data_IF_453659769993
#
_entry.id   IF_453659769993
#
_cell.length_a   1.000
_cell.length_b   1.000
_cell.length_c   1.000
_cell.angle_alpha   90.00
_cell.angle_beta   90.00
_cell.angle_gamma   90.00
#
_symmetry.space_group_name_H-M   'P 1'
#
loop_
_entity.id
_entity.type
_entity.pdbx_description
1 polymer ?
#
# COMPACT_ATOMS: atom_id res chain seq x y z
N UNK A 1 -39.97 -25.30 -21.44
CA UNK A 1 -39.47 -24.08 -21.32
C UNK A 1 -39.13 -24.00 -22.38
N UNK A 2 -38.28 -22.81 -23.13
CA UNK A 2 -37.47 -22.55 -24.36
C UNK A 2 -36.14 -21.88 -23.72
N UNK A 3 -35.10 -22.06 -24.92
CA UNK A 3 -33.82 -21.71 -24.39
C UNK A 3 -33.85 -19.72 -23.73
N UNK A 4 -34.84 -18.91 -24.68
CA UNK A 4 -35.16 -17.80 -24.23
C UNK A 4 -35.51 -17.81 -22.38
N UNK A 5 -36.71 -18.31 -22.67
CA UNK A 5 -37.55 -18.73 -21.03
C UNK A 5 -36.32 -19.34 -19.74
N UNK A 6 -35.76 -20.24 -20.16
CA UNK A 6 -34.75 -20.57 -19.39
C UNK A 6 -33.58 -19.73 -18.89
N UNK A 7 -33.05 -18.39 -20.06
CA UNK A 7 -32.36 -17.66 -19.90
C UNK A 7 -32.83 -16.85 -18.74
N UNK A 8 -34.19 -16.56 -19.21
CA UNK A 8 -34.53 -14.91 -18.60
C UNK A 8 -34.54 -15.84 -16.80
N UNK A 9 -34.92 -16.78 -16.44
CA UNK A 9 -35.73 -17.29 -15.10
C UNK A 9 -34.21 -17.62 -14.35
N UNK A 10 -32.88 -18.09 -15.22
CA UNK A 10 -31.69 -18.24 -14.45
C UNK A 10 -31.24 -17.23 -14.38
N UNK A 11 -30.92 -15.78 -15.00
CA UNK A 11 -30.29 -15.34 -15.02
C UNK A 11 -28.98 -15.38 -16.01
N UNK A 12 -28.82 -16.37 -16.22
CA UNK A 12 -27.45 -16.99 -17.63
C UNK A 12 -28.05 -16.74 -18.93
N UNK A 13 -27.47 -16.27 -19.48
CA UNK A 13 -27.61 -15.88 -20.89
C UNK A 13 -27.86 -17.28 -21.84
N UNK A 14 -28.59 -16.91 -23.37
CA UNK A 14 -28.72 -17.88 -23.65
C UNK A 14 -27.35 -18.43 -24.63
N UNK A 15 -26.32 -17.64 -24.77
CA UNK A 15 -24.86 -17.81 -25.04
C UNK A 15 -24.57 -18.80 -24.50
N UNK A 16 -24.31 -18.55 -23.05
CA UNK A 16 -23.94 -19.40 -22.13
C UNK A 16 -24.70 -20.47 -21.79
N UNK A 17 -25.69 -20.68 -21.96
CA UNK A 17 -26.65 -22.04 -22.01
C UNK A 17 -26.17 -22.64 -22.85
N UNK A 18 -25.88 -22.14 -24.18
CA UNK A 18 -25.55 -23.21 -25.26
C UNK A 18 -24.17 -23.40 -25.50
N UNK A 19 -23.23 -22.89 -24.62
CA UNK A 19 -22.26 -23.21 -24.18
C UNK A 19 -21.70 -24.22 -23.32
N UNK A 20 -22.35 -24.49 -22.66
CA UNK A 20 -22.36 -25.17 -21.33
C UNK A 20 -22.89 -26.56 -22.19
N UNK A 21 -24.54 -26.71 -23.09
CA UNK A 21 -24.40 -27.57 -23.79
C UNK A 21 -22.68 -28.36 -24.65
N UNK A 22 -22.44 -27.28 -25.44
CA UNK A 22 -21.34 -27.67 -26.53
C UNK A 22 -20.15 -28.28 -25.28
N UNK A 23 -19.79 -27.80 -24.38
CA UNK A 23 -18.91 -28.03 -23.42
C UNK A 23 -19.06 -29.41 -22.89
N UNK A 24 -20.37 -30.00 -22.35
CA UNK A 24 -20.81 -31.15 -22.15
C UNK A 24 -21.47 -31.33 -20.34
N UNK A 25 -21.07 -30.26 -20.02
CA UNK A 25 -21.22 -29.44 -18.28
C UNK A 25 -23.36 -29.64 -18.38
N UNK A 26 -23.93 -29.19 -19.10
CA UNK A 26 -24.98 -29.35 -19.52
C UNK A 26 -25.50 -30.35 -20.51
N UNK A 27 -25.83 -31.34 -20.34
CA UNK A 27 -26.87 -32.51 -21.11
C UNK A 27 -27.90 -31.44 -22.25
N UNK A 28 -28.13 -31.95 -23.18
CA UNK A 28 -28.77 -31.82 -24.29
C UNK A 28 -30.58 -32.02 -23.58
N UNK A 29 -31.64 -31.02 -23.63
CA UNK A 29 -32.98 -31.60 -22.77
C UNK A 29 -33.70 -32.19 -24.70
N UNK A 30 -34.43 -32.77 -24.32
CA UNK A 30 -35.68 -33.31 -25.51
C UNK A 30 -35.69 -32.02 -26.47
N UNK A 31 -36.01 -32.36 -27.82
CA UNK A 31 -36.16 -31.76 -28.63
C UNK A 31 -37.68 -31.70 -28.68
N UNK A 32 -38.43 -31.02 -28.99
CA UNK A 32 -40.16 -30.85 -29.76
C UNK A 32 -40.28 -31.29 -30.91
N UNK A 33 -41.25 -31.68 -31.45
CA UNK A 33 -41.71 -32.07 -32.95
C UNK A 33 -41.29 -31.09 -33.99
N UNK A 34 -41.19 -29.96 -33.27
CA UNK A 34 -40.89 -28.70 -34.78
C UNK A 34 -38.85 -28.11 -34.37
N UNK A 35 -38.60 -29.14 -33.76
CA UNK A 35 -37.03 -29.40 -33.87
C UNK A 35 -36.73 -28.30 -33.00
N UNK A 36 -37.05 -27.38 -31.84
CA UNK A 36 -36.77 -26.94 -30.33
C UNK A 36 -36.11 -27.58 -29.40
N UNK A 37 -35.60 -27.30 -28.71
CA UNK A 37 -34.91 -27.69 -27.24
C UNK A 37 -36.05 -27.54 -26.24
N UNK A 38 -36.34 -28.37 -25.54
CA UNK A 38 -37.67 -28.34 -24.35
C UNK A 38 -37.12 -28.62 -23.27
N UNK A 39 -36.60 -27.07 -22.53
CA UNK A 39 -36.05 -27.43 -21.49
C UNK A 39 -37.11 -27.79 -19.60
N UNK A 40 -36.77 -28.58 -19.15
CA UNK A 40 -37.90 -28.60 -17.69
C UNK A 40 -37.05 -27.72 -16.62
N UNK A 41 -37.93 -27.90 -15.59
CA UNK A 41 -37.38 -27.64 -14.43
C UNK A 41 -36.24 -27.96 -13.80
N UNK A 42 -36.04 -29.27 -13.61
CA UNK A 42 -34.58 -29.64 -13.36
C UNK A 42 -33.94 -29.14 -14.41
N UNK A 43 -33.67 -28.99 -15.54
CA UNK A 43 -32.57 -28.15 -16.37
C UNK A 43 -32.62 -26.75 -15.59
N UNK A 44 -33.65 -26.24 -15.33
CA UNK A 44 -33.26 -24.32 -14.67
C UNK A 44 -32.72 -24.83 -13.50
N UNK A 45 -33.00 -25.46 -12.74
CA UNK A 45 -31.98 -25.98 -11.36
C UNK A 45 -30.34 -25.94 -11.53
N UNK A 46 -30.15 -27.01 -12.70
CA UNK A 46 -28.94 -26.97 -12.90
C UNK A 46 -28.48 -25.79 -13.50
N UNK A 47 -28.88 -25.44 -14.48
CA UNK A 47 -27.96 -24.02 -15.11
C UNK A 47 -27.74 -22.94 -13.90
N UNK A 48 -29.07 -22.53 -13.41
CA UNK A 48 -28.64 -22.00 -12.03
C UNK A 48 -27.39 -22.59 -11.29
N UNK A 49 -27.64 -23.62 -10.88
CA UNK A 49 -26.29 -24.15 -10.05
C UNK A 49 -24.76 -24.58 -10.72
N UNK A 50 -25.14 -24.48 -12.39
CA UNK A 50 -23.70 -24.24 -12.79
C UNK A 50 -23.43 -22.34 -12.77
N UNK A 51 -24.28 -21.56 -13.11
CA UNK A 51 -24.35 -20.37 -12.94
C UNK A 51 -23.44 -19.90 -11.71
N UNK A 52 -23.99 -20.33 -10.72
CA UNK A 52 -23.41 -20.10 -9.10
C UNK A 52 -21.94 -20.31 -9.04
N UNK A 53 -21.84 -21.69 -9.72
CA UNK A 53 -20.28 -22.02 -9.33
C UNK A 53 -19.71 -21.58 -10.34
N UNK A 54 -19.84 -21.53 -11.67
CA UNK A 54 -19.09 -20.59 -12.47
C UNK A 54 -18.81 -18.74 -12.19
N UNK A 55 -19.94 -18.18 -11.28
CA UNK A 55 -20.06 -17.21 -10.46
C UNK A 55 -18.85 -16.84 -9.35
N UNK A 56 -18.23 -18.00 -8.96
CA UNK A 56 -17.80 -17.83 -7.78
C UNK A 56 -16.35 -18.24 -8.07
N UNK A 57 -15.98 -18.35 -9.35
CA UNK A 57 -14.61 -17.85 -9.38
C UNK A 57 -13.80 -19.49 -10.12
N UNK A 58 -14.87 -20.63 -10.04
CA UNK A 58 -14.64 -22.23 -10.34
C UNK A 58 -14.39 -22.20 -11.47
N UNK A 59 -13.12 -22.79 -12.05
CA UNK A 59 -13.04 -23.03 -13.46
C UNK A 59 -14.08 -24.27 -14.61
N UNK A 60 -14.82 -23.48 -15.50
CA UNK A 60 -16.31 -24.68 -15.92
C UNK A 60 -15.58 -26.03 -15.98
N UNK A 61 -14.72 -26.46 -16.24
CA UNK A 61 -14.58 -28.08 -16.22
C UNK A 61 -14.31 -28.68 -15.03
N UNK A 62 -14.02 -28.03 -14.02
CA UNK A 62 -14.26 -28.49 -12.22
C UNK A 62 -15.97 -28.63 -12.00
N UNK A 63 -16.26 -27.66 -12.30
CA UNK A 63 -18.24 -27.91 -11.95
C UNK A 63 -19.01 -29.36 -12.19
N UNK A 64 -18.68 -30.31 -13.12
CA UNK A 64 -19.45 -31.41 -13.62
C UNK A 64 -19.23 -31.99 -12.12
N UNK A 65 -17.41 -32.13 -11.57
CA UNK A 65 -17.06 -33.09 -10.46
C UNK A 65 -17.74 -32.46 -8.98
N UNK A 66 -18.07 -31.39 -8.91
CA UNK A 66 -18.78 -30.74 -7.87
C UNK A 66 -20.27 -31.18 -7.72
N UNK A 67 -20.59 -31.02 -8.77
CA UNK A 67 -22.29 -31.11 -9.11
C UNK A 67 -22.64 -32.75 -8.63
N UNK A 68 -21.57 -33.56 -9.11
CA UNK A 68 -21.98 -34.82 -8.77
C UNK A 68 -21.94 -35.41 -7.27
N UNK A 69 -21.12 -34.28 -6.76
CA UNK A 69 -20.50 -35.04 -4.99
C UNK A 69 -19.15 -35.55 -4.77
N UNK A 70 -18.45 -35.40 -6.12
CA UNK A 70 -16.75 -35.48 -6.26
C UNK A 70 -15.98 -34.24 -5.96
N UNK A 71 -14.41 -34.61 -6.09
CA UNK A 71 -13.47 -33.64 -5.49
C UNK A 71 -13.14 -32.88 -6.94
N UNK A 72 -13.09 -31.48 -6.97
CA UNK A 72 -13.03 -30.65 -7.72
C UNK A 72 -11.51 -30.89 -8.10
N UNK A 73 -11.12 -30.91 -8.84
CA UNK A 73 -8.93 -30.90 -9.41
C UNK A 73 -8.68 -29.59 -9.05
N UNK A 74 -9.52 -28.45 -9.09
CA UNK A 74 -8.82 -27.09 -8.93
C UNK A 74 -8.76 -27.19 -6.74
N UNK A 75 -7.85 -26.37 -6.30
CA UNK A 75 -7.82 -26.25 -4.75
C UNK A 75 -8.62 -24.88 -4.58
N UNK A 76 -9.79 -25.13 -4.27
CA UNK A 76 -10.33 -24.17 -3.13
C UNK A 76 -9.79 -23.43 -2.41
N UNK A 77 -9.20 -23.60 -1.72
CA UNK A 77 -8.66 -22.65 -0.61
C UNK A 77 -7.34 -21.95 -1.32
N UNK A 78 -6.37 -22.34 -2.39
CA UNK A 78 -5.90 -21.23 -3.00
C UNK A 78 -6.57 -20.29 -4.00
N UNK A 79 -7.45 -20.59 -4.11
CA UNK A 79 -9.05 -19.83 -5.21
C UNK A 79 -9.49 -18.66 -4.29
N UNK A 80 -9.46 -18.97 -2.84
CA UNK A 80 -9.73 -18.44 -1.57
C UNK A 80 -8.99 -17.32 -1.78
N UNK A 81 -7.46 -17.77 -1.63
CA UNK A 81 -6.64 -16.28 -1.08
C UNK A 81 -6.60 -16.05 -1.58
N UNK A 82 -6.62 -16.51 -3.59
CA UNK A 82 -6.12 -15.59 -4.39
C UNK A 82 -7.27 -14.19 -4.58
N UNK A 83 -8.06 -14.38 -4.20
CA UNK A 83 -9.32 -13.36 -4.28
C UNK A 83 -8.88 -12.84 -2.93
N UNK A 84 -8.98 -13.10 -1.59
CA UNK A 84 -8.72 -12.46 -0.39
C UNK A 84 -7.84 -11.32 -1.10
N UNK A 85 -6.46 -11.25 -1.67
CA UNK A 85 -5.09 -10.89 -1.75
C UNK A 85 -5.93 -9.66 -2.73
N UNK A 86 -6.91 -10.27 -3.66
CA UNK A 86 -7.66 -9.75 -4.81
C UNK A 86 -8.07 -8.29 -4.17
N UNK A 87 -8.99 -8.27 -3.17
CA UNK A 87 -9.76 -7.70 -2.17
C UNK A 87 -8.92 -6.63 -1.39
N UNK A 88 -7.64 -7.10 -0.82
CA UNK A 88 -7.05 -6.16 -0.08
C UNK A 88 -6.73 -5.25 -1.26
N UNK A 89 -5.63 -5.66 -2.15
CA UNK A 89 -5.68 -4.84 -3.30
C UNK A 89 -6.21 -3.49 -3.93
N UNK A 90 -7.76 -3.97 -4.02
CA UNK A 90 -8.53 -3.17 -4.39
C UNK A 90 -8.91 -2.36 -2.98
N UNK A 91 -9.01 -2.70 -1.90
CA UNK A 91 -9.60 -1.60 -1.00
C UNK A 91 -8.11 -0.85 -0.92
N UNK A 92 -6.66 -1.25 -0.72
CA UNK A 92 -5.66 -0.06 -1.01
C UNK A 92 -5.80 0.81 -1.97
N UNK A 93 -6.30 0.31 -2.90
CA UNK A 93 -6.32 1.50 -4.51
C UNK A 93 -8.06 2.16 -3.80
N UNK A 94 -8.96 1.82 -3.40
CA UNK A 94 -9.61 2.78 -2.53
C UNK A 94 -9.23 3.68 -2.00
N UNK A 95 -8.67 3.57 -0.97
CA UNK A 95 -8.16 4.07 -0.11
C UNK A 95 -7.23 5.14 -0.81
N UNK A 96 -6.44 5.31 -1.45
CA UNK A 96 -5.95 5.86 -2.18
C UNK A 96 -6.83 6.76 -3.10
N UNK A 97 -7.77 6.39 -3.79
CA UNK A 97 -8.60 7.01 -4.14
C UNK A 97 -9.77 8.24 -3.19
N UNK A 98 -9.75 7.66 -2.01
CA UNK A 98 -10.32 8.67 -1.06
C UNK A 98 -9.76 9.96 -0.50
N UNK A 99 -8.35 9.33 -0.74
CA UNK A 99 -7.18 10.50 -0.54
C UNK A 99 -7.36 11.56 -1.23
N UNK A 100 -7.03 11.01 -3.11
CA UNK A 100 -7.20 12.37 -4.21
C UNK A 100 -8.28 12.71 -4.53
N UNK A 101 -9.27 12.02 -3.99
CA UNK A 101 -10.67 12.92 -3.78
C UNK A 101 -11.03 14.11 -2.79
N UNK A 102 -10.68 13.62 -1.27
CA UNK A 102 -10.38 14.55 -0.71
C UNK A 102 -9.59 15.90 -0.99
N UNK A 103 -8.11 15.92 -1.47
CA UNK A 103 -7.32 16.57 -1.66
C UNK A 103 -7.79 17.66 -3.10
N UNK A 104 -8.70 16.71 -3.71
CA UNK A 104 -8.84 17.73 -5.51
C UNK A 104 -10.13 18.69 -4.80
N UNK A 105 -11.21 17.96 -3.56
CA UNK A 105 -12.42 18.50 -3.10
C UNK A 105 -11.85 20.10 -2.49
N UNK A 106 -10.39 20.32 -1.90
CA UNK A 106 -9.98 20.69 -1.01
C UNK A 106 -9.11 21.97 -1.69
N UNK A 107 -9.34 21.62 -3.43
CA UNK A 107 -8.30 22.42 -3.99
C UNK A 107 -6.83 22.43 -4.12
N UNK A 108 -6.30 21.45 -3.25
CA UNK A 108 -4.97 21.13 -3.08
C UNK A 108 -4.23 20.45 -4.11
N UNK A 109 -3.32 20.46 -5.09
CA UNK A 109 -2.45 19.90 -5.48
C UNK A 109 -1.81 18.14 -4.90
N UNK A 110 -2.11 17.23 -5.89
CA UNK A 110 -1.94 15.80 -5.74
C UNK A 110 -0.37 15.68 -6.20
N UNK A 111 0.61 14.84 -5.31
CA UNK A 111 2.04 15.07 -5.19
C UNK A 111 2.82 16.32 -5.38
N UNK A 112 1.98 16.75 -4.53
CA UNK A 112 2.99 18.59 -3.90
C UNK A 112 3.27 18.16 -2.91
N UNK A 113 4.27 18.20 -2.00
CA UNK A 113 4.93 18.68 -0.98
C UNK A 113 3.59 19.89 -0.07
N UNK A 114 3.01 19.72 1.34
CA UNK A 114 2.18 20.56 1.93
C UNK A 114 2.91 22.13 1.71
N UNK A 115 2.65 23.27 1.90
CA UNK A 115 3.01 23.86 1.44
C UNK A 115 3.90 24.86 2.07
N UNK A 116 3.88 24.30 3.73
CA UNK A 116 5.05 24.56 4.86
C UNK A 116 5.77 23.72 4.95
N UNK A 117 6.13 22.91 4.07
CA UNK A 117 7.30 21.81 4.26
C UNK A 117 8.01 22.74 2.50
N UNK A 118 7.10 22.77 1.86
CA UNK A 118 7.76 23.39 0.27
C UNK A 118 8.37 24.59 0.79
N UNK A 119 7.34 25.57 2.14
CA UNK A 119 8.32 26.61 2.05
C UNK A 119 9.60 26.49 3.30
N UNK A 120 9.43 25.80 3.77
CA UNK A 120 11.03 25.61 4.99
C UNK A 120 12.13 24.73 3.69
N UNK A 121 11.83 24.04 3.15
CA UNK A 121 12.75 22.95 2.60
C UNK A 121 13.68 24.78 1.15
N UNK A 122 12.41 25.59 0.53
CA UNK A 122 12.83 26.97 -0.04
C UNK A 122 13.52 28.41 1.09
N UNK A 123 13.53 28.08 2.17
CA UNK A 123 14.18 28.37 3.34
C UNK A 123 15.47 28.05 3.50
N UNK A 124 15.34 26.80 4.01
CA UNK A 124 16.56 26.06 4.13
C UNK A 124 17.94 26.24 2.73
N UNK A 125 17.20 25.96 1.42
CA UNK A 125 17.90 26.11 0.22
C UNK A 125 18.71 27.22 0.48
N UNK A 126 17.66 28.47 0.26
CA UNK A 126 18.34 29.83 0.45
C UNK A 126 19.54 30.22 1.37
N UNK A 127 19.07 29.85 2.99
CA UNK A 127 20.05 29.67 3.82
C UNK A 127 21.74 28.79 3.29
N UNK A 128 21.53 27.56 2.87
CA UNK A 128 22.80 26.70 2.46
C UNK A 128 23.20 27.17 1.11
N UNK A 129 22.67 28.55 0.42
CA UNK A 129 23.05 28.62 -1.06
C UNK A 129 24.74 28.69 -1.93
N UNK A 130 25.11 29.29 -0.51
CA UNK A 130 27.02 28.92 -0.39
C UNK A 130 27.64 27.65 -0.43
N UNK A 131 26.74 26.39 0.20
CA UNK A 131 27.11 24.98 0.65
C UNK A 131 25.99 23.82 -0.55
N UNK A 132 27.15 23.75 -1.87
CA UNK A 132 26.89 23.13 -2.83
C UNK A 132 26.75 21.32 -2.10
N UNK A 133 27.28 20.71 -1.39
CA UNK A 133 26.79 19.68 -0.63
C UNK A 133 25.82 19.90 -0.05
N UNK A 134 25.67 20.70 1.02
CA UNK A 134 24.28 20.58 2.04
C UNK A 134 22.98 20.97 0.68
N UNK A 135 22.97 21.83 -0.19
CA UNK A 135 21.53 21.87 -1.22
C UNK A 135 21.59 20.22 -1.87
N UNK A 136 22.64 19.68 -1.83
CA UNK A 136 21.96 18.26 -2.48
C UNK A 136 21.67 17.91 -1.60
N UNK A 137 21.57 17.74 -0.20
CA UNK A 137 21.26 17.06 1.41
C UNK A 137 19.84 17.78 0.53
N UNK A 138 19.51 19.00 0.34
CA UNK A 138 18.16 19.53 0.58
C UNK A 138 17.54 18.98 -0.52
N UNK A 139 17.96 18.86 -1.89
CA UNK A 139 17.20 17.88 -3.36
C UNK A 139 16.63 16.66 -2.83
N UNK A 140 17.83 15.82 -1.96
CA UNK A 140 17.36 14.24 -1.75
C UNK A 140 16.64 14.72 -0.93
N UNK A 141 16.30 15.34 0.23
CA UNK A 141 15.31 15.15 0.85
C UNK A 141 14.04 15.60 0.62
N UNK A 142 14.02 16.88 -0.19
CA UNK A 142 12.57 16.92 -0.92
C UNK A 142 12.00 16.02 -1.76
N UNK A 143 12.85 15.16 -2.63
CA UNK A 143 12.49 14.05 -3.41
C UNK A 143 12.21 12.88 -2.74
N UNK A 144 12.55 12.62 -1.04
CA UNK A 144 12.02 11.56 -0.18
C UNK A 144 10.78 12.32 0.17
N UNK A 145 10.28 13.32 0.88
CA UNK A 145 9.21 13.92 1.24
C UNK A 145 7.97 14.04 -0.12
N UNK A 146 8.65 14.43 -1.05
CA UNK A 146 7.56 14.59 -2.35
C UNK A 146 7.01 12.69 -2.47
N UNK A 147 8.30 11.87 -2.13
CA UNK A 147 7.59 10.20 -2.54
C UNK A 147 6.79 10.16 -1.49
N UNK A 148 7.35 10.36 -0.16
CA UNK A 148 5.61 10.40 1.01
C UNK A 148 4.78 10.74 0.86
N UNK A 149 4.78 12.28 0.10
CA UNK A 149 3.63 12.94 -0.33
C UNK A 149 2.56 12.08 -1.49
N UNK A 150 3.32 11.31 -2.25
CA UNK A 150 2.65 10.44 -2.88
C UNK A 150 2.37 9.14 -2.99
N UNK A 151 2.30 9.09 -1.69
CA UNK A 151 2.06 7.77 -0.17
C UNK A 151 0.39 7.96 -0.23
N UNK A 152 0.17 9.24 0.25
CA UNK A 152 -1.37 9.35 0.13
C UNK A 152 -1.49 9.85 1.64
N UNK A 153 -0.29 9.53 3.12
CA UNK A 153 -0.31 9.42 4.29
C UNK A 153 1.43 10.43 4.63
N UNK A 154 0.94 12.28 4.33
CA UNK A 154 2.13 12.82 5.20
C UNK A 154 1.83 12.87 6.64
N UNK A 155 2.54 12.74 7.12
CA UNK A 155 1.84 12.88 8.52
C UNK A 155 1.92 14.72 8.95
N UNK A 156 0.94 14.74 9.74
CA UNK A 156 0.57 16.28 10.23
C UNK A 156 1.87 16.54 11.05
N UNK A 157 1.99 16.24 11.81
CA UNK A 157 3.51 15.94 13.07
C UNK A 157 4.83 16.47 12.01
N UNK A 158 5.13 16.11 10.79
CA UNK A 158 6.02 16.43 10.31
C UNK A 158 5.81 17.47 9.50
N UNK A 159 4.47 18.02 9.28
CA UNK A 159 4.07 19.26 8.25
C UNK A 159 4.10 20.32 10.06
N UNK A 160 3.91 19.93 10.65
CA UNK A 160 3.77 21.04 12.15
C UNK A 160 5.55 21.65 12.19
N UNK A 161 6.51 20.68 12.28
CA UNK A 161 7.75 20.47 12.19
C UNK A 161 8.29 21.63 11.09
N UNK A 162 8.18 21.31 9.96
CA UNK A 162 8.74 22.15 8.76
C UNK A 162 8.18 23.25 8.96
N UNK A 163 6.58 23.25 9.22
CA UNK A 163 5.98 25.05 9.63
C UNK A 163 7.16 25.78 10.62
N UNK A 164 7.68 25.29 11.70
CA UNK A 164 8.80 26.03 12.54
C UNK A 164 9.83 26.21 11.89
N UNK A 165 10.14 24.88 11.11
CA UNK A 165 11.40 25.11 10.56
C UNK A 165 11.59 26.31 9.21
N UNK A 166 10.38 26.70 8.68
CA UNK A 166 10.00 27.86 7.64
C UNK A 166 10.05 29.37 8.07
N UNK A 167 9.83 28.93 9.46
CA UNK A 167 9.10 30.62 10.16
C UNK A 167 10.70 30.68 11.67
N UNK A 168 11.62 30.28 12.04
CA UNK A 168 12.20 30.49 12.62
C UNK A 168 13.76 30.29 12.34
N UNK A 169 14.45 31.15 11.93
CA UNK A 169 15.48 31.26 11.76
C UNK A 169 16.76 30.37 12.34
N UNK A 170 16.35 30.05 14.13
CA UNK A 170 17.27 29.37 14.69
C UNK A 170 17.08 27.75 14.88
N UNK A 171 15.74 28.00 14.52
CA UNK A 171 14.94 26.08 14.25
C UNK A 171 15.60 25.78 13.06
N UNK A 172 15.70 26.78 11.56
CA UNK A 172 16.56 26.35 10.93
C UNK A 172 17.64 26.32 10.31
N UNK A 173 18.65 26.63 11.09
CA UNK A 173 20.09 27.05 11.45
C UNK A 173 20.31 25.15 11.95
N UNK A 174 19.42 25.36 13.28
CA UNK A 174 19.85 23.89 14.03
C UNK A 174 19.38 22.69 13.18
N UNK A 175 18.27 22.58 12.19
CA UNK A 175 17.94 21.74 10.95
C UNK A 175 19.05 21.65 9.85
N UNK A 176 19.71 22.52 9.49
CA UNK A 176 20.62 22.45 8.61
C UNK A 176 22.00 22.25 9.30
N UNK A 177 22.56 22.48 10.57
CA UNK A 177 23.37 21.72 11.22
C UNK A 177 23.17 19.98 11.47
N UNK A 178 22.14 20.01 11.73
CA UNK A 178 21.51 18.33 11.77
C UNK A 178 21.63 17.49 10.31
N UNK A 179 21.35 18.32 9.56
CA UNK A 179 21.71 17.91 7.78
C UNK A 179 23.28 17.18 7.53
N UNK A 180 23.88 18.80 7.93
CA UNK A 180 25.29 18.44 7.86
C UNK A 180 25.70 17.66 8.42
N UNK A 181 25.73 17.43 9.96
CA UNK A 181 26.09 16.34 10.30
C UNK A 181 25.93 15.08 10.09
N UNK A 182 24.74 14.91 9.62
CA UNK A 182 24.44 13.25 8.65
C UNK A 182 25.00 13.40 7.30
N UNK A 183 25.25 14.27 6.68
CA UNK A 183 26.17 13.95 5.77
C UNK A 183 27.75 13.84 6.28
N UNK A 184 28.73 14.56 7.16
CA UNK A 184 29.53 13.94 7.59
C UNK A 184 29.87 12.43 8.53
N UNK A 185 28.75 12.00 8.75
CA UNK A 185 28.97 10.57 9.55
C UNK A 185 28.51 9.59 8.37
N UNK A 186 28.08 9.53 7.01
CA UNK A 186 27.71 9.14 6.21
C UNK A 186 28.86 8.54 5.42
N UNK A 187 28.86 6.78 5.20
CA UNK A 187 29.84 5.85 4.78
C UNK A 187 30.84 5.56 5.76
N UNK A 188 31.09 6.60 7.02
CA UNK A 188 32.31 6.32 7.33
C UNK A 188 31.85 5.19 8.77
N UNK A 189 32.89 4.34 9.57
CA UNK A 189 32.64 3.24 10.39
C UNK A 189 32.57 4.07 11.81
N UNK A 190 31.85 3.35 12.70
CA UNK A 190 30.78 3.91 13.66
C UNK A 190 31.89 4.49 14.53
N UNK A 191 33.20 3.63 14.86
CA UNK A 191 34.14 3.98 15.76
C UNK A 191 34.48 5.38 15.21
N UNK A 192 34.84 6.13 14.36
CA UNK A 192 35.57 7.07 13.74
C UNK A 192 34.80 8.22 13.77
N UNK A 193 33.20 7.90 13.90
CA UNK A 193 31.98 9.14 13.74
C UNK A 193 31.35 8.52 14.82
N UNK A 194 31.70 8.24 16.06
CA UNK A 194 30.76 7.83 17.56
C UNK A 194 30.53 9.58 18.08
N UNK A 195 31.27 10.21 17.82
CA UNK A 195 31.27 11.45 18.79
C UNK A 195 30.06 12.10 18.32
N UNK A 196 30.38 11.86 16.99
CA UNK A 196 29.03 13.44 15.73
C UNK A 196 27.57 12.35 15.94
N UNK A 197 27.95 10.64 15.90
CA UNK A 197 26.42 10.08 15.96
C UNK A 197 25.95 10.29 17.50
N UNK A 198 26.11 10.39 18.99
CA UNK A 198 26.47 10.90 20.04
C UNK A 198 25.39 12.23 20.13
N UNK A 199 26.29 13.12 19.19
CA UNK A 199 25.64 14.48 19.23
C UNK A 199 24.20 14.43 18.70
N UNK A 200 24.55 13.76 17.32
CA UNK A 200 23.07 13.78 16.40
C UNK A 200 21.93 13.21 17.18
N UNK A 201 22.32 12.27 17.63
CA UNK A 201 21.33 11.46 18.74
C UNK A 201 20.35 12.20 20.05
N UNK A 202 21.19 13.06 20.53
CA UNK A 202 21.28 13.80 21.55
C UNK A 202 20.00 15.01 21.17
N UNK A 203 20.39 15.73 20.00
CA UNK A 203 19.54 16.63 19.35
C UNK A 203 18.28 16.30 18.95
N UNK A 204 18.55 14.61 17.99
CA UNK A 204 17.05 13.93 17.54
C UNK A 204 16.36 13.95 18.72
N UNK A 205 16.62 13.52 20.08
CA UNK A 205 15.92 12.86 20.88
C UNK A 205 15.44 14.21 22.09
N UNK A 206 16.29 15.39 21.90
CA UNK A 206 15.43 16.65 22.38
C UNK A 206 14.21 17.30 21.20
N UNK A 207 14.25 17.02 19.77
CA UNK A 207 13.18 17.64 19.52
C UNK A 207 11.67 16.80 19.82
N UNK A 208 11.02 17.40 20.35
CA UNK A 208 9.29 16.80 20.98
C UNK A 208 8.60 16.46 19.28
N UNK A 209 8.65 16.73 18.04
CA UNK A 209 7.93 16.38 17.54
C UNK A 209 8.50 15.25 16.23
N UNK A 210 9.81 15.25 16.61
CA UNK A 210 11.03 13.74 16.23
C UNK A 210 10.08 12.58 17.18
N UNK A 211 10.68 13.10 18.62
CA UNK A 211 9.81 11.52 19.39
C UNK A 211 8.45 11.52 19.08
N UNK A 212 7.52 12.75 18.89
CA UNK A 212 6.07 12.01 18.77
C UNK A 212 5.62 11.18 17.00
N UNK A 213 6.42 11.36 16.11
CA UNK A 213 6.79 10.85 15.34
C UNK A 213 7.14 9.37 14.47
N UNK A 214 8.41 9.23 15.94
CA UNK A 214 8.87 7.82 16.77
C UNK A 214 7.90 7.08 16.83
N UNK A 215 7.16 7.90 18.50
CA UNK A 215 6.23 6.45 19.25
C UNK A 215 5.06 6.12 18.50
N UNK A 216 4.76 7.20 17.47
CA UNK A 216 3.47 6.67 16.57
C UNK A 216 3.77 5.19 16.08
N UNK A 217 2.56 4.16 16.84
CA UNK A 217 2.96 3.00 16.37
C UNK A 217 2.56 2.15 14.78
N UNK A 218 3.72 1.56 14.39
CA UNK A 218 3.32 1.60 12.83
C UNK A 218 2.08 0.64 12.47
N UNK A 219 1.57 0.90 11.14
CA UNK A 219 0.32 0.69 11.40
C UNK A 219 0.05 -0.49 10.77
N UNK A 220 -0.16 -1.63 11.48
CA UNK A 220 -0.64 -2.95 11.07
C UNK A 220 0.02 -4.51 11.81
N UNK A 221 -0.27 -5.28 11.66
CA UNK A 221 0.83 -6.00 12.19
C UNK A 221 2.00 -6.63 11.09
N UNK A 222 3.23 -6.57 11.57
CA UNK A 222 4.31 -6.27 10.66
C UNK A 222 4.55 -6.78 9.55
N UNK A 223 4.22 -5.84 8.18
CA UNK A 223 4.74 -6.62 6.68
C UNK A 223 5.40 -5.00 6.31
N UNK A 224 6.15 -4.33 7.18
CA UNK A 224 6.91 -3.22 7.21
C UNK A 224 8.74 -3.50 6.59
N UNK A 225 9.00 -2.59 5.93
CA UNK A 225 10.44 -2.73 5.32
C UNK A 225 11.46 -2.21 6.92
N UNK A 226 12.45 -3.31 7.34
CA UNK A 226 13.10 -3.25 8.53
C UNK A 226 13.98 -1.82 8.41
N UNK A 227 14.35 -1.60 9.60
CA UNK A 227 15.32 -0.12 9.67
C UNK A 227 16.53 -0.52 8.89
N UNK A 228 17.07 -1.47 8.67
CA UNK A 228 18.22 -1.65 7.85
C UNK A 228 17.78 -1.44 5.99
N UNK A 229 16.31 -1.65 5.82
CA UNK A 229 15.70 -1.40 4.40
C UNK A 229 15.24 0.15 4.39
N UNK A 230 15.27 0.82 5.12
CA UNK A 230 15.00 2.08 5.34
C UNK A 230 16.12 3.36 5.70
N UNK A 231 16.91 2.97 6.78
CA UNK A 231 18.12 3.46 6.26
C UNK A 231 19.20 2.66 6.17
N UNK A 232 20.46 2.54 4.76
CA UNK A 232 21.25 1.71 4.42
C UNK A 232 22.18 1.83 5.24
N UNK A 233 22.29 3.18 5.34
CA UNK A 233 23.76 3.61 6.08
C UNK A 233 24.08 3.13 7.39
N UNK A 234 25.07 2.17 8.05
CA UNK A 234 25.03 2.03 9.49
C UNK A 234 25.43 3.10 10.66
N UNK A 235 26.06 4.43 9.92
CA UNK A 235 26.07 5.30 10.99
C UNK A 235 24.94 5.85 11.28
N UNK A 236 24.03 6.29 10.39
CA UNK A 236 22.69 6.92 10.29
C UNK A 236 22.12 5.87 11.57
N UNK A 237 21.64 4.77 10.92
CA UNK A 237 21.34 3.63 11.80
C UNK A 237 21.48 3.71 13.24
N UNK A 238 22.36 4.06 13.75
CA UNK A 238 23.35 3.87 14.78
C UNK A 238 22.64 4.89 15.95
N UNK A 239 22.55 6.40 14.76
CA UNK A 239 21.78 7.33 15.35
C UNK A 239 20.74 6.95 15.84
N UNK A 240 19.99 7.03 14.77
CA UNK A 240 18.07 6.30 15.29
C UNK A 240 17.98 5.52 16.23
N UNK A 241 18.86 4.57 16.17
CA UNK A 241 18.52 3.10 17.26
C UNK A 241 18.93 3.99 18.76
N UNK A 242 19.80 4.83 19.06
CA UNK A 242 20.58 5.56 20.17
C UNK A 242 18.79 6.49 20.50
N UNK A 243 18.43 7.32 19.49
CA UNK A 243 17.24 8.27 19.80
C UNK A 243 15.91 7.07 20.31
N UNK A 244 15.99 5.83 19.91
CA UNK A 244 15.25 4.66 20.32
C UNK A 244 15.03 4.48 21.44
N UNK A 245 16.50 3.98 21.85
CA UNK A 245 16.72 4.19 23.44
C UNK A 245 16.45 4.55 24.49
N UNK A 246 16.68 5.90 24.01
CA UNK A 246 16.41 7.26 24.60
C UNK A 246 15.05 7.47 25.03
N UNK A 247 14.21 7.36 23.95
CA UNK A 247 12.46 7.48 24.08
C UNK A 247 11.91 6.22 25.25
N UNK A 248 12.83 5.11 25.32
CA UNK A 248 12.12 3.77 25.89
C UNK A 248 11.29 2.56 24.89
N UNK A 249 11.72 2.95 23.27
CA UNK A 249 10.90 2.24 22.33
C UNK A 249 11.72 0.73 22.51
N UNK A 250 11.11 -0.32 22.62
CA UNK A 250 12.03 -1.71 22.71
C UNK A 250 12.58 -2.00 22.18
N UNK A 251 13.79 -1.97 21.63
CA UNK A 251 14.55 -2.48 20.39
C UNK A 251 14.87 -3.55 19.89
N UNK A 252 13.80 -4.60 20.90
CA UNK A 252 14.70 -5.86 21.21
C UNK A 252 14.86 -6.64 20.02
N UNK A 253 14.67 -6.29 18.53
CA UNK A 253 14.74 -6.99 17.02
C UNK A 253 15.37 -6.52 16.14
N UNK A 254 16.21 -5.32 16.28
CA UNK A 254 17.32 -5.15 15.35
C UNK A 254 18.28 -5.84 15.04
N UNK A 255 18.50 -7.35 15.19
CA UNK A 255 19.77 -8.14 14.95
C UNK A 255 19.06 -9.74 14.21
N UNK A 256 18.27 -9.80 13.81
CA UNK A 256 17.97 -10.72 12.67
C UNK A 256 17.52 -10.76 11.22
#
# INVERSE_FOLDING_TARGET
MRIGEIARLSGISARSIRHYHRIGILTEPARTRGGYRQYKVEDLLRVMRIGFLASSGLPLRDIPAILSGGDATTDLDTLRSDIDIRIQSLTRQRQRLDIVAERAAAGLPVGQLPSEVARALNACAADAADDPALLAVIEREQDLLDLLALSAQFPHALSRSYATIAEDPNRRAAYLELLAGFEQIAGHPIPEVETEIARLAATLGADPVLCDLVASPPPGPHEGPTLAQLVPDPAHREVIHRVLITLGADTGRADQ
#
